data_IF_389203143853
#
_entry.id   IF_389203143853
#
_cell.length_a   1.000
_cell.length_b   1.000
_cell.length_c   1.000
_cell.angle_alpha   90.00
_cell.angle_beta   90.00
_cell.angle_gamma   90.00
#
_symmetry.space_group_name_H-M   'P 1'
#
loop_
_entity.id
_entity.type
_entity.pdbx_description
1 polymer ?
#
# COMPACT_ATOMS: atom_id res chain seq x y z
N UNK A 1 -21.90 7.26 9.76
CA UNK A 1 -21.15 8.53 9.17
C UNK A 1 -19.29 8.24 9.86
N UNK A 2 -18.52 8.61 8.82
CA UNK A 2 -16.87 8.00 8.81
C UNK A 2 -16.26 9.17 9.84
N UNK A 3 -15.88 8.85 10.76
CA UNK A 3 -15.21 9.32 12.16
C UNK A 3 -13.59 9.37 11.75
N UNK A 4 -13.08 10.40 11.31
CA UNK A 4 -11.78 11.01 10.69
C UNK A 4 -11.21 10.95 11.35
N UNK A 5 -10.67 11.30 12.52
CA UNK A 5 -10.45 11.28 13.46
C UNK A 5 -9.75 9.86 14.29
N UNK A 6 -9.93 8.79 13.93
CA UNK A 6 -9.68 7.77 14.56
C UNK A 6 -8.11 6.86 14.18
N UNK A 7 -8.00 7.34 12.86
CA UNK A 7 -6.84 7.20 12.11
C UNK A 7 -5.53 7.76 13.07
N UNK A 8 -5.62 7.80 13.05
CA UNK A 8 -4.26 9.05 14.13
C UNK A 8 -3.27 7.97 15.08
N UNK A 9 -3.61 6.93 15.67
CA UNK A 9 -3.00 6.71 16.71
C UNK A 9 -1.48 5.91 16.22
N UNK A 10 -0.28 6.76 16.14
CA UNK A 10 0.85 7.12 16.02
C UNK A 10 1.11 5.48 16.69
N UNK A 11 0.99 5.42 17.79
CA UNK A 11 1.71 3.79 18.49
C UNK A 11 1.34 3.13 17.62
N UNK A 12 0.59 2.07 16.75
CA UNK A 12 0.18 1.28 15.77
C UNK A 12 1.19 1.13 14.56
N UNK A 13 1.23 2.88 13.68
CA UNK A 13 2.18 2.64 12.50
C UNK A 13 3.38 2.32 12.27
N UNK A 14 4.03 2.79 13.76
CA UNK A 14 5.42 2.42 14.14
C UNK A 14 6.26 1.11 14.62
N UNK A 15 4.65 0.11 14.82
CA UNK A 15 5.06 -1.21 15.29
C UNK A 15 5.36 -2.57 13.87
N UNK A 16 4.16 -1.36 12.58
CA UNK A 16 4.56 -1.85 11.74
C UNK A 16 5.58 -2.06 10.65
N UNK A 17 6.12 -1.05 10.85
CA UNK A 17 7.86 -0.24 10.04
C UNK A 17 8.67 -0.16 9.94
N UNK A 18 9.12 -1.48 11.09
CA UNK A 18 10.25 -1.92 11.84
C UNK A 18 10.53 -3.32 11.11
N UNK A 19 9.60 -3.96 9.95
CA UNK A 19 9.99 -5.04 9.14
C UNK A 19 10.89 -5.10 8.14
N UNK A 20 11.60 -4.29 8.05
CA UNK A 20 12.87 -3.94 6.94
C UNK A 20 13.91 -3.58 7.38
N UNK A 21 14.87 -4.37 8.28
CA UNK A 21 16.49 -4.33 8.69
C UNK A 21 16.95 -4.62 7.50
N UNK A 22 16.92 -4.11 6.42
CA UNK A 22 18.76 -4.00 6.43
C UNK A 22 19.26 -2.65 5.69
N UNK A 23 18.48 -1.86 5.36
CA UNK A 23 18.94 -0.31 5.05
C UNK A 23 18.96 1.01 5.54
N UNK A 24 19.62 0.93 7.34
CA UNK A 24 19.61 2.02 8.45
C UNK A 24 19.39 3.34 7.57
N UNK A 25 20.02 3.39 6.76
CA UNK A 25 19.89 5.07 6.03
C UNK A 25 18.66 5.09 4.93
N UNK A 26 18.04 4.75 4.49
CA UNK A 26 16.55 4.41 3.67
C UNK A 26 15.90 4.55 4.80
N UNK A 27 15.43 3.64 6.20
CA UNK A 27 14.71 3.78 6.80
C UNK A 27 14.24 5.42 7.37
N UNK A 28 15.48 6.01 7.61
CA UNK A 28 15.37 7.67 8.37
C UNK A 28 15.09 8.38 7.24
N UNK A 29 15.84 8.18 5.89
CA UNK A 29 15.24 9.03 5.10
C UNK A 29 13.70 8.93 4.67
N UNK A 30 13.33 8.00 4.37
CA UNK A 30 11.71 7.90 4.61
C UNK A 30 10.85 8.32 5.59
N UNK A 31 11.04 7.99 7.07
CA UNK A 31 10.19 8.86 7.89
C UNK A 31 10.68 10.59 8.32
N UNK A 32 11.93 10.73 7.45
CA UNK A 32 11.89 12.15 7.01
C UNK A 32 11.09 13.03 5.86
N UNK A 33 11.56 12.29 4.89
CA UNK A 33 10.32 12.19 3.34
C UNK A 33 8.77 12.43 4.43
N UNK A 34 8.50 11.45 5.01
CA UNK A 34 6.77 11.28 5.71
C UNK A 34 6.36 12.52 6.29
N UNK A 35 7.65 13.02 7.28
CA UNK A 35 7.55 14.22 8.57
C UNK A 35 7.21 15.15 7.46
N UNK A 36 7.91 15.97 6.39
CA UNK A 36 7.84 16.52 5.43
C UNK A 36 6.36 16.98 4.83
N UNK A 37 6.12 15.65 4.41
CA UNK A 37 4.70 16.17 3.51
C UNK A 37 4.08 15.85 4.96
N UNK A 38 3.78 15.72 6.14
CA UNK A 38 2.88 15.71 7.24
C UNK A 38 3.07 17.33 7.20
N UNK A 39 3.99 18.21 7.59
CA UNK A 39 4.19 19.39 7.98
C UNK A 39 3.21 20.28 6.98
N UNK A 40 3.70 20.05 5.58
CA UNK A 40 2.66 20.43 4.51
C UNK A 40 1.52 20.48 4.34
N UNK A 41 0.88 18.93 4.63
CA UNK A 41 -0.97 18.68 5.24
C UNK A 41 -1.11 19.71 6.32
N UNK A 42 -0.58 19.62 7.36
CA UNK A 42 -0.89 19.97 8.78
C UNK A 42 -0.80 21.79 8.30
N UNK A 43 0.27 21.97 7.60
CA UNK A 43 0.10 23.42 6.97
C UNK A 43 -1.01 24.21 6.22
N UNK A 44 -1.85 22.96 5.78
CA UNK A 44 -2.53 23.18 4.17
C UNK A 44 -2.32 23.30 3.16
N UNK A 45 -1.01 23.43 3.32
CA UNK A 45 0.14 23.90 2.01
C UNK A 45 0.04 22.84 1.04
N UNK A 46 -1.00 22.06 0.39
CA UNK A 46 -0.69 21.12 -0.16
C UNK A 46 -0.63 21.17 -1.88
N UNK A 47 -0.38 22.40 -2.18
CA UNK A 47 0.53 22.74 -3.57
C UNK A 47 2.29 22.18 -3.43
N UNK A 48 2.62 22.52 -2.17
CA UNK A 48 4.30 22.21 -1.83
C UNK A 48 4.31 20.19 -1.59
N UNK A 49 2.95 20.48 -1.08
CA UNK A 49 2.87 18.70 -0.48
C UNK A 49 3.07 17.98 -2.19
N UNK A 50 2.05 18.40 -3.04
CA UNK A 50 2.07 17.57 -4.40
C UNK A 50 3.40 17.91 -5.51
N UNK A 51 3.80 18.91 -4.96
CA UNK A 51 5.31 18.94 -5.80
C UNK A 51 6.23 17.81 -5.06
N UNK A 52 6.21 18.41 -3.72
CA UNK A 52 7.23 17.54 -3.36
C UNK A 52 6.89 15.58 -3.92
N UNK A 53 5.69 15.21 -3.41
CA UNK A 53 5.56 13.68 -4.19
C UNK A 53 5.81 13.83 -5.15
N UNK A 54 5.47 14.45 -6.38
CA UNK A 54 5.91 14.58 -7.55
C UNK A 54 7.25 13.83 -8.15
N UNK A 55 8.01 14.72 -7.25
CA UNK A 55 9.89 14.70 -7.41
C UNK A 55 9.98 13.00 -6.59
N UNK A 56 9.15 12.93 -5.60
CA UNK A 56 9.79 11.10 -5.25
C UNK A 56 8.95 10.05 -5.94
N UNK A 57 8.40 10.71 -7.12
CA UNK A 57 7.18 9.93 -7.65
C UNK A 57 8.20 10.02 -9.00
N UNK A 58 9.25 10.90 -9.39
CA UNK A 58 10.34 10.65 -10.62
C UNK A 58 11.74 10.30 -10.05
N UNK A 59 11.84 9.73 -9.11
CA UNK A 59 13.20 9.46 -7.95
C UNK A 59 13.59 7.98 -8.98
N UNK A 60 14.56 7.65 -9.46
CA UNK A 60 15.37 6.60 -10.37
C UNK A 60 14.96 5.32 -9.13
N UNK A 61 14.62 5.49 -7.71
CA UNK A 61 14.75 4.38 -6.77
C UNK A 61 12.89 4.07 -6.61
N UNK A 62 12.92 2.67 -6.82
CA UNK A 62 11.58 2.18 -6.92
C UNK A 62 10.78 2.34 -5.78
N UNK A 63 11.51 2.42 -4.54
CA UNK A 63 10.87 2.58 -3.52
C UNK A 63 10.20 3.33 -2.92
N UNK A 64 11.44 4.78 -3.57
CA UNK A 64 10.91 6.18 -3.27
C UNK A 64 9.45 6.27 -4.88
N UNK A 65 9.20 5.79 -5.25
CA UNK A 65 8.28 5.83 -6.17
C UNK A 65 7.05 5.62 -6.03
N UNK A 66 7.24 4.09 -5.41
CA UNK A 66 6.31 3.44 -4.87
C UNK A 66 6.04 4.39 -3.20
N UNK A 67 5.89 4.93 -2.34
CA UNK A 67 6.26 5.69 -1.11
C UNK A 67 5.11 7.10 -1.82
N UNK A 68 6.04 7.86 -2.65
CA UNK A 68 5.35 8.46 -3.68
C UNK A 68 3.90 8.50 -4.26
N UNK A 69 3.91 7.61 -4.72
CA UNK A 69 2.05 6.95 -4.93
C UNK A 69 1.21 6.64 -3.98
N UNK A 70 1.74 6.17 -3.01
CA UNK A 70 0.97 5.85 -1.78
C UNK A 70 0.24 7.29 -1.60
N UNK A 71 1.58 8.09 -1.03
CA UNK A 71 1.46 9.46 -0.26
C UNK A 71 0.49 10.71 -1.46
N UNK A 72 0.68 9.98 -2.59
CA UNK A 72 -0.23 11.00 -3.54
C UNK A 72 -1.87 10.87 -3.72
N UNK A 73 -2.47 9.57 -2.96
CA UNK A 73 -3.64 8.90 -3.34
C UNK A 73 -4.15 9.93 -1.51
N UNK A 74 -2.95 9.40 -0.85
CA UNK A 74 -3.42 10.12 0.49
C UNK A 74 -3.80 11.45 0.29
N UNK A 75 -2.78 12.40 -0.75
CA UNK A 75 -2.88 13.46 -0.44
C UNK A 75 -4.52 14.52 -1.50
N UNK A 76 -5.20 13.38 -2.24
CA UNK A 76 -6.47 13.03 -2.93
C UNK A 76 -7.41 12.75 -2.35
N UNK A 77 -7.42 11.90 -1.22
CA UNK A 77 -8.33 11.93 0.12
C UNK A 77 -8.43 12.79 0.84
N UNK A 78 -7.69 13.69 1.03
CA UNK A 78 -7.37 14.71 2.12
C UNK A 78 -8.49 16.20 1.31
N UNK A 79 -7.30 15.97 0.10
CA UNK A 79 -7.72 17.29 -0.22
C UNK A 79 -9.44 17.43 -1.22
N UNK A 80 -9.64 16.01 -1.31
CA UNK A 80 -11.25 15.74 -2.38
C UNK A 80 -12.07 16.62 -1.73
N UNK A 81 -12.69 17.31 -2.58
CA UNK A 81 -13.87 18.26 -1.99
C UNK A 81 -15.27 17.03 -1.94
N UNK A 82 -15.64 15.75 -2.54
CA UNK A 82 -16.94 15.00 -2.59
C UNK A 82 -16.39 13.24 -2.26
N UNK A 83 -17.13 13.25 -1.58
CA UNK A 83 -17.24 11.60 -0.48
C UNK A 83 -17.11 10.59 -1.91
N UNK A 84 -17.19 10.74 -2.98
CA UNK A 84 -17.12 10.01 -4.15
C UNK A 84 -15.61 9.82 -4.59
N UNK A 85 -14.89 11.46 -4.74
CA UNK A 85 -13.49 11.39 -4.97
C UNK A 85 -12.77 10.69 -3.88
N UNK A 86 -12.76 11.11 -2.86
CA UNK A 86 -12.41 10.29 -1.27
C UNK A 86 -12.35 9.03 -1.84
N UNK A 87 -13.57 8.45 -1.97
CA UNK A 87 -13.47 6.80 -1.90
C UNK A 87 -12.68 6.36 -3.23
N UNK A 88 -12.96 6.54 -4.10
CA UNK A 88 -12.03 6.20 -5.38
C UNK A 88 -10.94 6.46 -5.04
N UNK A 89 -10.20 7.70 -4.47
CA UNK A 89 -9.17 7.39 -4.20
C UNK A 89 -8.29 6.47 -3.14
N UNK A 90 -9.32 6.55 -1.75
CA UNK A 90 -9.30 5.30 -1.15
C UNK A 90 -8.82 3.63 -1.82
N UNK A 91 -9.75 3.80 -2.29
CA UNK A 91 -9.93 2.16 -3.51
C UNK A 91 -8.32 2.33 -4.27
N UNK A 92 -8.33 3.28 -4.50
CA UNK A 92 -6.71 3.21 -6.00
C UNK A 92 -5.52 3.07 -4.54
N UNK A 93 -5.36 3.79 -3.80
CA UNK A 93 -4.33 3.85 -2.69
C UNK A 93 -4.51 2.34 -2.02
N UNK A 94 -5.64 1.67 -1.81
CA UNK A 94 -5.80 0.12 -1.16
C UNK A 94 -4.87 -0.97 -2.45
N UNK A 95 -5.80 -0.46 -3.53
CA UNK A 95 -4.99 -1.37 -4.48
C UNK A 95 -3.34 -1.27 -5.05
N UNK A 96 -2.71 0.31 -4.42
CA UNK A 96 -1.22 0.10 -4.98
C UNK A 96 -0.65 -0.48 -3.36
N UNK A 97 -1.51 -0.26 -2.16
CA UNK A 97 -0.96 -0.78 -1.41
C UNK A 97 -0.66 -2.42 -1.45
N UNK A 98 -1.83 -3.11 -1.61
CA UNK A 98 -1.72 -4.56 -1.91
C UNK A 98 -0.90 -4.99 -3.17
N UNK A 99 -0.76 -4.23 -4.32
CA UNK A 99 0.73 -4.51 -5.04
C UNK A 99 1.88 -4.53 -4.17
N UNK A 100 1.96 -3.62 -3.64
CA UNK A 100 3.58 -3.31 -3.30
C UNK A 100 3.81 -4.28 -1.89
N UNK A 101 2.73 -4.87 -0.79
CA UNK A 101 3.29 -5.82 0.02
C UNK A 101 3.28 -7.36 -0.87
N UNK A 102 2.38 -7.74 -1.87
CA UNK A 102 3.02 -8.74 -2.75
C UNK A 102 3.69 -8.62 -3.48
N UNK A 103 4.35 -7.68 -3.72
CA UNK A 103 5.61 -7.59 -4.83
C UNK A 103 6.87 -8.03 -3.42
N UNK A 104 6.46 -7.79 -2.37
CA UNK A 104 7.79 -7.44 -1.21
C UNK A 104 7.25 -8.69 -0.80
N UNK A 105 6.44 -9.54 -0.55
CA UNK A 105 6.69 -10.92 -0.73
C UNK A 105 7.07 -11.82 -1.57
N UNK A 106 6.82 -11.38 -2.63
CA UNK A 106 7.63 -12.24 -3.97
C UNK A 106 9.51 -12.08 -3.60
N UNK A 107 9.50 -11.07 -3.29
CA UNK A 107 11.45 -10.97 -2.95
C UNK A 107 11.31 -11.65 -1.51
N UNK A 108 10.96 -11.61 -0.91
CA UNK A 108 11.39 -11.97 0.74
C UNK A 108 11.38 -13.99 0.72
N UNK A 109 10.54 -14.35 -0.59
CA UNK A 109 10.53 -15.52 -0.63
C UNK A 109 11.76 -15.96 -1.53
N UNK A 110 12.12 -15.65 -2.37
CA UNK A 110 12.99 -15.60 -3.28
C UNK A 110 14.81 -15.39 -2.45
N UNK A 111 14.60 -14.50 -1.72
CA UNK A 111 16.09 -13.99 -1.10
C UNK A 111 15.73 -15.22 0.60
N UNK A 112 14.56 -16.06 1.19
CA UNK A 112 14.81 -16.89 1.81
C UNK A 112 15.50 -18.09 1.58
N UNK A 113 16.27 -18.36 2.36
CA UNK A 113 16.94 -19.64 2.30
C UNK A 113 16.80 -20.38 3.44
N UNK A 114 16.16 -21.66 3.69
CA UNK A 114 15.77 -22.22 5.04
C UNK A 114 17.21 -22.44 5.59
N UNK A 115 17.54 -22.91 6.72
CA UNK A 115 18.66 -23.38 7.15
C UNK A 115 18.40 -24.40 7.50
N UNK A 116 19.56 -25.08 7.47
CA UNK A 116 19.35 -26.94 7.84
C UNK A 116 18.53 -27.17 8.83
N UNK A 117 18.77 -26.36 10.04
CA UNK A 117 18.79 -26.57 11.09
C UNK A 117 17.20 -26.11 11.02
N UNK A 118 16.28 -25.19 10.26
CA UNK A 118 14.48 -25.34 10.00
C UNK A 118 14.09 -26.40 9.60
N UNK A 119 14.93 -27.41 8.76
CA UNK A 119 14.64 -28.39 8.08
C UNK A 119 14.35 -28.97 8.62
N UNK A 120 15.91 -29.39 9.61
CA UNK A 120 15.66 -30.48 10.59
C UNK A 120 14.45 -30.36 11.97
N UNK A 121 13.56 -29.63 11.92
CA UNK A 121 12.91 -29.33 13.50
C UNK A 121 11.72 -29.24 12.88
N UNK A 122 11.36 -29.74 11.90
CA UNK A 122 9.70 -30.03 11.12
C UNK A 122 9.43 -28.14 11.63
N UNK A 123 9.98 -27.35 11.63
CA UNK A 123 9.13 -25.82 11.82
C UNK A 123 8.61 -25.46 10.54
N UNK A 124 7.28 -26.37 10.36
CA UNK A 124 6.57 -25.38 9.11
C UNK A 124 6.44 -24.41 8.88
N UNK A 125 6.99 -24.10 7.55
CA UNK A 125 6.98 -22.27 6.65
C UNK A 125 5.85 -22.05 7.19
N UNK A 126 6.54 -20.42 7.86
CA UNK A 126 5.67 -19.46 8.29
C UNK A 126 4.70 -19.43 7.15
N UNK A 127 3.33 -19.89 7.23
CA UNK A 127 2.50 -20.09 5.94
C UNK A 127 2.02 -18.77 5.94
N UNK A 128 2.80 -18.32 4.85
CA UNK A 128 2.79 -16.93 4.06
C UNK A 128 1.99 -16.80 2.73
N UNK A 129 1.33 -19.05 2.74
CA UNK A 129 0.71 -19.00 1.47
C UNK A 129 -0.92 -18.16 1.66
N UNK A 130 -1.50 -18.33 2.66
CA UNK A 130 -2.52 -17.82 2.92
C UNK A 130 -2.64 -16.64 3.04
N UNK A 131 -1.90 -16.15 4.06
CA UNK A 131 -1.86 -14.17 3.71
C UNK A 131 -1.50 -13.87 2.42
N UNK A 132 -0.56 -14.26 1.85
CA UNK A 132 -0.39 -13.67 0.41
C UNK A 132 -1.72 -14.07 -0.91
N UNK A 133 -2.46 -15.49 -0.69
CA UNK A 133 -4.03 -15.47 -1.23
C UNK A 133 -4.84 -14.64 -1.10
N UNK A 134 -5.35 -14.32 0.42
CA UNK A 134 -6.25 -13.34 0.78
C UNK A 134 -5.40 -11.85 0.75
N UNK A 135 -4.32 -11.05 0.35
CA UNK A 135 -4.07 -10.02 -0.55
C UNK A 135 -3.92 -9.91 -1.80
N UNK A 136 -4.08 -11.28 -2.72
CA UNK A 136 -4.28 -11.34 -4.56
C UNK A 136 -5.42 -11.18 -4.48
N UNK A 137 -6.04 -12.21 -3.15
CA UNK A 137 -8.17 -12.32 -3.43
C UNK A 137 -8.39 -10.37 -3.20
N UNK A 138 -8.13 -10.12 -2.64
CA UNK A 138 -8.12 -8.38 -1.91
C UNK A 138 -7.69 -7.73 -3.25
N UNK A 139 -6.58 -7.70 -3.68
CA UNK A 139 -6.29 -7.24 -5.38
C UNK A 139 -6.71 -7.22 -5.81
N UNK A 140 -7.65 -8.47 -6.51
CA UNK A 140 -8.59 -8.39 -7.58
C UNK A 140 -9.85 -7.77 -7.18
N UNK A 141 -10.35 -8.29 -5.94
CA UNK A 141 -11.67 -7.48 -5.56
C UNK A 141 -11.66 -6.24 -5.52
N UNK A 142 -10.63 -5.20 -5.14
CA UNK A 142 -10.13 -3.28 -5.17
C UNK A 142 -10.21 -3.26 -6.88
N UNK A 143 -9.31 -4.15 -7.57
CA UNK A 143 -9.63 -3.86 -9.42
C UNK A 143 -10.91 -3.99 -9.78
N UNK A 144 -11.95 -5.11 -9.60
CA UNK A 144 -13.17 -5.37 -10.25
C UNK A 144 -14.17 -4.33 -9.56
N UNK A 145 -13.82 -3.90 -8.26
CA UNK A 145 -14.68 -2.62 -7.73
C UNK A 145 -14.59 -1.16 -8.65
N UNK A 146 -13.26 -1.02 -8.75
CA UNK A 146 -12.68 0.09 -9.50
C UNK A 146 -13.38 0.17 -10.81
N UNK A 147 -12.82 -0.87 -11.41
CA UNK A 147 -13.29 -0.95 -12.87
C UNK A 147 -15.47 -1.10 -13.33
N UNK A 148 -15.93 -1.25 -12.24
CA UNK A 148 -17.57 -1.32 -11.99
C UNK A 148 -17.59 0.33 -12.35
N UNK A 149 -17.03 0.80 -11.04
CA UNK A 149 -17.34 2.00 -10.36
C UNK A 149 -16.80 3.39 -11.65
N UNK A 150 -15.75 2.80 -12.52
CA UNK A 150 -15.78 3.83 -13.83
C UNK A 150 -16.50 3.24 -15.07
N UNK A 151 -17.47 2.31 -14.80
CA UNK A 151 -18.53 1.82 -16.00
C UNK A 151 -17.83 0.69 -16.77
N UNK A 152 -16.48 0.89 -16.52
CA UNK A 152 -15.59 0.11 -17.37
C UNK A 152 -15.97 -1.75 -17.12
N UNK A 153 -16.67 -2.07 -16.44
CA UNK A 153 -17.03 -3.19 -16.26
C UNK A 153 -18.06 -3.75 -15.89
N UNK A 154 -19.64 -4.28 -16.56
CA UNK A 154 -20.93 -4.78 -16.30
C UNK A 154 -20.70 -5.59 -15.46
N UNK A 155 -22.09 -5.40 -14.78
CA UNK A 155 -22.25 -6.05 -12.99
C UNK A 155 -21.68 -7.70 -13.30
N UNK A 156 -22.25 -8.40 -14.19
CA UNK A 156 -21.80 -9.69 -14.55
C UNK A 156 -20.77 -10.16 -14.64
N UNK A 157 -19.85 -9.47 -15.08
CA UNK A 157 -18.07 -10.38 -15.80
C UNK A 157 -17.29 -10.34 -14.34
N UNK A 158 -17.61 -9.65 -13.25
CA UNK A 158 -16.83 -9.74 -11.79
C UNK A 158 -17.29 -11.07 -11.34
N UNK A 159 -18.33 -12.02 -11.12
CA UNK A 159 -18.88 -12.69 -10.77
C UNK A 159 -17.86 -14.15 -11.57
N UNK A 160 -18.10 -13.91 -12.74
CA UNK A 160 -16.64 -14.94 -13.96
C UNK A 160 -15.53 -14.87 -13.08
N UNK A 161 -14.96 -13.77 -13.60
CA UNK A 161 -13.59 -13.79 -13.16
C UNK A 161 -12.76 -14.14 -11.72
N UNK A 162 -14.45 -14.50 -10.37
CA UNK A 162 -13.79 -14.42 -9.50
C UNK A 162 -14.50 -15.77 -9.20
N UNK A 163 -14.74 -16.61 -10.23
CA UNK A 163 -15.37 -18.19 -10.70
C UNK A 163 -13.80 -18.64 -11.08
N UNK A 164 -13.34 -18.29 -12.06
CA UNK A 164 -12.69 -18.84 -12.61
C UNK A 164 -11.19 -18.83 -12.67
N UNK A 165 -10.77 -18.19 -11.20
CA UNK A 165 -9.67 -17.87 -10.45
C UNK A 165 -9.35 -17.92 -9.44
N UNK A 166 -10.89 -18.72 -8.65
CA UNK A 166 -10.60 -19.70 -7.66
C UNK A 166 -10.34 -21.09 -7.72
#
# INVERSE_FOLDING_TARGET
>A
TFDRTNILDRTNILKYVNFTSDNSLDSTLALELIRIIFVYIKNKDYKKAKKFIQKMQSEPNLYKQYQGNLLYELLIIITSETNSEAKMAWQRYSLKLTKYIYTGYEKLEKDYKPSVWQLLRGYSDYDCSESKKALLNLHWWLQIIILREQGKLPAWEGIRIVRDKS
#
